data_IF_829711421697
#
_entry.id   IF_829711421697
#
_cell.length_a   1.000
_cell.length_b   1.000
_cell.length_c   1.000
_cell.angle_alpha   90.00
_cell.angle_beta   90.00
_cell.angle_gamma   90.00
#
_symmetry.space_group_name_H-M   'P 1'
#
loop_
_entity.id
_entity.type
_entity.pdbx_description
1 polymer ?
#
# COMPACT_ATOMS: atom_id res chain seq x y z
N UNK A 1 -7.72 -3.23 7.11
CA UNK A 1 -7.04 -3.94 5.89
C UNK A 1 -6.53 -5.32 5.55
N UNK A 2 -5.65 -5.56 6.58
CA UNK A 2 -5.45 -7.23 6.34
C UNK A 2 -6.18 -8.03 6.44
N UNK A 3 -6.76 -7.84 7.39
CA UNK A 3 -8.36 -8.78 7.53
C UNK A 3 -9.34 -9.34 6.79
N UNK A 4 -9.63 -8.26 5.78
CA UNK A 4 -10.10 -8.38 4.46
C UNK A 4 -9.72 -9.37 3.34
N UNK A 5 -8.49 -8.68 3.28
CA UNK A 5 -7.77 -9.66 1.97
C UNK A 5 -7.68 -11.06 2.48
N UNK A 6 -7.18 -11.14 3.79
CA UNK A 6 -7.43 -12.60 4.62
C UNK A 6 -9.09 -13.12 4.18
N UNK A 7 -10.03 -12.76 4.54
CA UNK A 7 -11.02 -12.52 4.33
C UNK A 7 -11.50 -13.24 3.02
N UNK A 8 -11.13 -12.47 1.80
CA UNK A 8 -11.03 -12.96 0.50
C UNK A 8 -9.94 -14.05 -0.06
N UNK A 9 -9.16 -14.83 0.81
CA UNK A 9 -8.68 -15.85 0.69
C UNK A 9 -6.96 -15.57 0.61
N UNK A 10 -7.00 -14.29 0.46
CA UNK A 10 -5.25 -14.05 0.37
C UNK A 10 -4.67 -14.29 1.60
N UNK A 11 -3.45 -14.90 1.16
CA UNK A 11 -2.27 -15.29 2.43
C UNK A 11 -1.30 -14.21 2.50
N UNK A 12 -1.25 -14.21 3.89
CA UNK A 12 -1.03 -12.88 4.25
C UNK A 12 0.55 -12.93 4.61
N UNK A 13 1.96 -12.61 4.58
CA UNK A 13 3.29 -12.10 5.10
C UNK A 13 3.11 -10.58 5.98
N UNK A 14 2.93 -10.52 7.05
CA UNK A 14 2.71 -9.12 8.09
C UNK A 14 4.11 -8.69 8.77
N UNK A 15 4.38 -7.78 8.95
CA UNK A 15 5.24 -6.99 9.18
C UNK A 15 5.16 -5.81 9.92
N UNK A 16 5.27 -5.36 11.33
CA UNK A 16 4.68 -4.13 12.01
C UNK A 16 5.71 -4.29 13.13
N UNK A 17 6.63 -2.53 13.26
CA UNK A 17 7.28 -2.30 14.57
C UNK A 17 6.28 -2.71 15.49
N UNK A 18 5.29 -3.03 16.06
CA UNK A 18 4.19 -3.39 17.18
C UNK A 18 3.90 -4.70 17.19
N UNK A 19 4.78 -5.25 18.06
CA UNK A 19 4.77 -6.88 18.32
C UNK A 19 2.74 -7.30 18.05
N UNK A 20 2.41 -6.77 18.99
CA UNK A 20 0.76 -6.54 18.94
C UNK A 20 -0.16 -7.05 17.79
N UNK A 21 0.88 -6.03 17.00
CA UNK A 21 -0.60 -6.26 15.41
C UNK A 21 -0.02 -7.58 14.87
N UNK A 22 1.14 -7.54 14.79
CA UNK A 22 2.22 -8.87 14.65
C UNK A 22 0.70 -10.00 14.74
N UNK A 23 1.23 -10.27 16.21
CA UNK A 23 0.90 -11.34 16.54
C UNK A 23 -0.64 -11.40 16.74
N UNK A 24 -1.63 -10.35 16.57
CA UNK A 24 -3.22 -10.64 16.22
C UNK A 24 -3.23 -11.61 14.77
N UNK A 25 -2.40 -11.30 13.84
CA UNK A 25 -2.73 -11.33 12.77
C UNK A 25 -1.88 -13.18 12.28
N UNK A 26 -0.93 -13.10 12.80
CA UNK A 26 -0.46 -14.85 12.90
C UNK A 26 -1.33 -15.43 13.38
N UNK A 27 -2.25 -14.73 14.17
CA UNK A 27 -3.00 -15.93 15.20
C UNK A 27 -4.36 -16.18 14.23
N UNK A 28 -4.73 -15.59 13.05
CA UNK A 28 -5.22 -15.94 11.96
C UNK A 28 -4.82 -16.50 10.99
N UNK A 29 -3.58 -16.68 10.92
CA UNK A 29 -2.57 -17.67 9.55
C UNK A 29 -1.70 -16.87 9.06
N UNK A 30 -1.50 -15.71 9.29
CA UNK A 30 -0.51 -15.06 8.80
C UNK A 30 0.91 -15.08 8.70
N UNK A 31 1.77 -15.25 8.21
CA UNK A 31 3.33 -15.47 8.43
C UNK A 31 3.89 -13.94 8.80
N UNK A 32 4.56 -14.04 10.04
CA UNK A 32 5.28 -13.13 10.37
C UNK A 32 6.58 -13.04 9.69
N UNK A 33 7.26 -11.74 9.18
CA UNK A 33 8.39 -11.31 8.64
C UNK A 33 8.95 -10.52 9.98
N UNK A 34 10.43 -10.10 10.05
CA UNK A 34 11.48 -9.44 10.62
C UNK A 34 11.47 -7.68 10.24
N UNK A 35 11.10 -7.51 8.92
CA UNK A 35 11.42 -6.83 8.59
C UNK A 35 10.82 -6.83 6.96
N UNK A 36 10.87 -5.44 6.61
CA UNK A 36 10.10 -4.88 5.04
C UNK A 36 11.02 -5.88 3.79
N UNK A 37 12.45 -6.46 4.06
CA UNK A 37 12.95 -6.88 3.01
C UNK A 37 12.29 -8.46 3.07
N UNK A 38 12.41 -9.21 4.27
CA UNK A 38 12.14 -10.37 4.31
C UNK A 38 10.59 -10.57 3.97
N UNK A 39 9.66 -9.13 3.94
CA UNK A 39 8.33 -9.54 3.15
C UNK A 39 8.28 -9.01 1.42
N UNK A 40 9.04 -8.81 1.20
CA UNK A 40 9.28 -9.06 -0.65
C UNK A 40 9.86 -9.92 -0.96
N UNK A 41 10.72 -10.56 -0.24
CA UNK A 41 11.72 -11.86 -0.70
C UNK A 41 10.63 -13.27 -0.69
N UNK A 42 9.26 -12.55 0.48
CA UNK A 42 7.98 -13.90 0.14
C UNK A 42 6.96 -13.54 -0.78
N UNK A 43 7.15 -12.16 -0.83
CA UNK A 43 5.31 -11.75 -1.78
C UNK A 43 6.03 -11.28 -2.92
N UNK A 44 4.87 -11.34 -4.04
CA UNK A 44 5.14 -10.81 -5.04
C UNK A 44 3.99 -9.45 -5.15
N UNK A 45 3.02 -9.03 -4.18
CA UNK A 45 2.38 -7.84 -4.22
C UNK A 45 3.18 -7.49 -2.56
N UNK A 46 3.07 -6.14 -2.41
CA UNK A 46 3.41 -5.52 -1.46
C UNK A 46 2.82 -4.11 -0.99
N UNK A 47 1.97 -4.35 0.19
CA UNK A 47 0.95 -3.46 0.53
C UNK A 47 1.34 -2.86 1.90
N UNK A 48 1.62 -1.13 1.72
CA UNK A 48 1.87 -0.33 2.74
C UNK A 48 0.88 0.68 2.88
N UNK A 49 0.87 0.45 4.66
CA UNK A 49 -0.21 1.56 5.50
C UNK A 49 0.71 2.46 6.70
N UNK A 50 1.38 3.19 6.47
CA UNK A 50 2.25 4.41 7.02
C UNK A 50 1.89 5.21 7.42
N UNK A 51 2.26 5.45 8.67
CA UNK A 51 2.03 6.98 9.41
C UNK A 51 2.53 8.17 8.82
N UNK A 52 3.80 7.86 8.07
CA UNK A 52 4.42 9.45 7.41
C UNK A 52 5.54 9.29 6.41
N UNK A 53 5.51 10.35 5.72
CA UNK A 53 6.92 10.12 4.34
C UNK A 53 7.89 9.15 4.85
N UNK A 54 8.27 9.94 6.21
CA UNK A 54 9.52 9.11 6.50
C UNK A 54 9.43 7.78 6.99
N UNK A 55 8.31 7.25 7.24
CA UNK A 55 8.21 5.46 7.71
C UNK A 55 8.22 4.89 6.15
N UNK A 56 7.48 5.68 5.51
CA UNK A 56 7.25 5.01 3.81
C UNK A 56 8.89 5.01 3.32
N UNK A 57 9.64 5.97 3.36
CA UNK A 57 11.12 5.93 2.92
C UNK A 57 11.96 5.10 3.56
N UNK A 58 11.79 5.06 4.72
CA UNK A 58 12.29 3.63 5.65
C UNK A 58 11.99 2.38 5.31
N UNK A 59 11.04 2.08 4.78
CA UNK A 59 10.07 1.14 4.37
C UNK A 59 10.54 0.32 2.88
N UNK A 60 10.77 1.51 2.17
CA UNK A 60 11.15 1.08 0.71
C UNK A 60 12.60 1.33 0.45
N UNK A 61 13.13 2.02 0.94
CA UNK A 61 14.53 2.46 0.71
C UNK A 61 15.71 2.79 2.14
N UNK A 62 15.34 2.26 2.85
CA UNK A 62 16.14 2.11 4.41
C UNK A 62 16.35 0.79 4.37
N UNK A 63 17.52 0.78 5.38
CA UNK A 63 18.25 -0.37 5.78
C UNK A 63 16.58 -1.83 5.94
N UNK A 64 17.30 -2.30 5.44
CA UNK A 64 16.25 -3.91 5.24
C UNK A 64 15.16 -3.64 4.77
N UNK A 65 15.01 -2.81 3.81
CA UNK A 65 13.92 -2.16 3.40
C UNK A 65 13.32 -3.31 1.95
N UNK A 66 12.27 -2.82 1.32
CA UNK A 66 11.66 -3.45 -0.15
C UNK A 66 12.83 -3.08 -0.83
N UNK A 67 13.64 -2.14 -0.98
CA UNK A 67 14.51 -2.24 -2.45
C UNK A 67 15.89 -3.34 -2.31
N UNK A 68 16.07 -3.97 -1.49
CA UNK A 68 16.92 -4.50 -0.97
C UNK A 68 17.03 -6.32 -1.85
N UNK A 69 15.19 -6.28 -2.14
CA UNK A 69 14.85 -7.37 -2.22
C UNK A 69 14.12 -7.90 -3.54
N UNK A 70 14.18 -6.29 -4.17
CA UNK A 70 13.01 -5.84 -5.33
C UNK A 70 13.05 -6.66 -6.29
N UNK A 71 12.36 -6.95 -7.00
CA UNK A 71 12.24 -8.08 -8.06
C UNK A 71 11.37 -7.16 -9.73
N UNK A 72 11.60 -7.30 -10.68
CA UNK A 72 10.71 -6.92 -11.68
C UNK A 72 9.00 -7.37 -11.86
N UNK A 73 8.86 -8.64 -10.92
CA UNK A 73 7.38 -8.67 -10.52
C UNK A 73 6.46 -7.80 -9.66
N UNK A 74 7.23 -7.16 -8.49
CA UNK A 74 7.06 -6.54 -7.78
C UNK A 74 5.65 -5.64 -7.77
N UNK A 75 4.66 -5.78 -7.28
CA UNK A 75 3.78 -4.75 -7.33
C UNK A 75 3.36 -4.31 -5.57
N UNK A 76 3.55 -3.06 -6.24
CA UNK A 76 3.82 -2.22 -4.59
C UNK A 76 3.13 -1.39 -4.66
N UNK A 77 2.10 -1.55 -3.30
CA UNK A 77 0.66 -0.39 -2.92
C UNK A 77 1.01 0.02 -2.09
N UNK A 78 1.28 1.92 -2.13
CA UNK A 78 0.98 2.32 -0.96
C UNK A 78 -0.04 3.11 -0.66
N UNK A 79 -1.15 2.66 0.42
CA UNK A 79 -2.05 3.39 0.86
C UNK A 79 -1.73 4.21 2.06
N UNK A 80 -0.47 4.71 2.34
CA UNK A 80 -0.25 5.54 3.34
C UNK A 80 -0.61 7.52 2.58
N UNK A 81 -0.78 8.01 3.94
CA UNK A 81 -0.85 9.27 2.95
C UNK A 81 0.25 10.24 3.32
N UNK A 82 0.71 10.42 2.15
CA UNK A 82 2.46 11.06 2.27
C UNK A 82 2.69 12.59 1.38
N UNK A 83 3.72 12.69 1.67
CA UNK A 83 4.02 14.27 0.84
C UNK A 83 3.89 13.70 -1.06
N UNK A 84 3.36 14.33 -1.56
CA UNK A 84 3.43 14.19 -3.36
C UNK A 84 4.46 14.00 -3.89
N UNK A 85 5.31 15.08 -3.57
CA UNK A 85 7.04 15.37 -4.49
C UNK A 85 7.85 13.85 -4.13
N UNK A 86 7.32 13.33 -3.09
CA UNK A 86 8.44 12.13 -2.41
C UNK A 86 8.19 10.89 -2.91
N UNK A 87 6.52 10.70 -3.18
CA UNK A 87 5.56 9.81 -3.53
C UNK A 87 6.08 9.86 -5.35
N UNK A 88 5.95 10.87 -6.21
CA UNK A 88 6.41 11.14 -7.01
C UNK A 88 8.11 10.15 -7.67
N UNK A 89 8.95 10.74 -6.59
CA UNK A 89 10.30 10.88 -6.38
C UNK A 89 10.64 8.95 -6.33
N UNK A 90 9.88 8.48 -5.60
CA UNK A 90 9.80 6.61 -5.47
C UNK A 90 8.85 6.59 -6.38
N UNK A 91 7.96 6.85 -7.59
CA UNK A 91 7.42 5.97 -8.17
C UNK A 91 8.21 5.71 -8.84
N UNK A 92 9.76 7.18 -9.30
CA UNK A 92 10.13 6.69 -10.41
C UNK A 92 11.56 6.07 -10.11
N UNK A 93 11.97 5.71 -8.95
CA UNK A 93 12.70 5.23 -8.62
C UNK A 93 12.48 3.10 -8.84
N UNK A 94 11.42 3.19 -8.21
CA UNK A 94 11.32 1.90 -8.08
C UNK A 94 10.64 1.71 -9.47
N UNK A 95 9.87 2.28 -10.48
CA UNK A 95 9.76 1.81 -11.99
C UNK A 95 11.18 1.65 -12.64
N UNK A 96 12.32 2.51 -12.57
CA UNK A 96 13.63 2.36 -12.96
C UNK A 96 14.27 1.24 -12.37
N UNK A 97 14.21 0.43 -11.45
CA UNK A 97 14.16 -0.70 -10.98
C UNK A 97 13.63 -1.79 -11.29
N UNK A 98 12.75 -1.26 -12.03
CA UNK A 98 12.07 -2.73 -12.74
C UNK A 98 10.27 -2.79 -11.87
N UNK A 99 10.13 -2.33 -10.73
CA UNK A 99 8.88 -2.99 -9.82
C UNK A 99 7.92 -1.54 -10.00
N UNK A 100 6.54 -2.45 -10.18
CA UNK A 100 5.55 -1.57 -10.51
C UNK A 100 4.82 -0.90 -8.99
N UNK A 101 4.77 0.30 -9.15
CA UNK A 101 4.53 1.19 -8.09
C UNK A 101 3.37 1.82 -7.82
N UNK A 102 2.25 1.93 -7.17
CA UNK A 102 1.08 2.36 -7.16
C UNK A 102 0.44 2.90 -5.97
N UNK A 103 0.54 4.55 -5.83
CA UNK A 103 -0.64 5.25 -5.04
C UNK A 103 -1.97 5.17 -4.83
N UNK A 104 -2.22 4.84 -3.59
CA UNK A 104 -3.68 4.48 -3.27
C UNK A 104 -3.80 4.94 -1.99
N UNK A 105 -3.82 5.97 -1.48
CA UNK A 105 -4.33 6.72 -0.42
C UNK A 105 -5.57 6.67 -0.39
N UNK A 106 -6.09 6.62 1.07
CA UNK A 106 -7.76 6.00 1.70
C UNK A 106 -8.31 7.17 2.30
N UNK A 107 -9.93 7.00 2.34
CA UNK A 107 -10.42 7.41 3.54
C UNK A 107 -11.49 6.96 4.01
N UNK A 108 -12.14 7.02 5.18
CA UNK A 108 -13.14 6.20 5.89
C UNK A 108 -12.78 5.42 7.12
N UNK A 109 -11.48 5.95 7.31
CA UNK A 109 -10.98 5.40 8.96
C UNK A 109 -10.95 4.27 9.24
N UNK A 110 -10.72 3.83 10.14
CA UNK A 110 -10.71 2.63 11.00
C UNK A 110 -12.04 1.93 10.56
N UNK A 111 -13.45 2.12 10.58
CA UNK A 111 -14.48 1.81 10.59
C UNK A 111 -14.73 1.17 9.03
N UNK A 112 -13.82 2.01 8.18
CA UNK A 112 -14.09 1.86 7.20
C UNK A 112 -13.14 0.50 6.56
N UNK A 113 -12.43 0.58 6.95
CA UNK A 113 -11.14 -0.18 7.25
C UNK A 113 -11.22 -1.53 7.54
N UNK A 114 -12.16 -1.80 8.62
CA UNK A 114 -12.75 -2.76 8.93
C UNK A 114 -13.97 -3.80 8.39
N UNK A 115 -15.09 -2.78 7.66
CA UNK A 115 -15.78 -3.07 7.41
C UNK A 115 -15.81 -3.38 5.53
N UNK A 116 -14.64 -2.82 5.18
CA UNK A 116 -14.30 -3.29 3.50
C UNK A 116 -15.00 -2.44 3.07
N UNK A 117 -15.10 -0.40 3.71
CA UNK A 117 -15.63 0.14 2.66
C UNK A 117 -15.00 1.67 2.65
N UNK A 118 -13.71 1.23 2.72
CA UNK A 118 -12.64 2.43 2.15
C UNK A 118 -12.94 2.97 0.58
N UNK A 119 -12.73 4.44 0.99
CA UNK A 119 -12.43 4.56 -0.16
C UNK A 119 -10.93 4.62 -1.20
N UNK A 120 -10.77 4.58 -2.11
CA UNK A 120 -9.05 4.39 -2.38
C UNK A 120 -8.98 5.35 -3.72
N UNK A 121 -8.17 6.26 -3.40
CA UNK A 121 -7.51 7.03 -4.79
C UNK A 121 -6.51 7.05 -5.30
N UNK A 122 -6.65 6.68 -6.39
CA UNK A 122 -5.73 5.38 -6.86
C UNK A 122 -4.82 6.39 -8.44
N UNK A 123 -3.80 6.52 -8.12
CA UNK A 123 -2.82 7.09 -9.01
C UNK A 123 -2.02 6.00 -9.85
N UNK A 124 -1.47 6.20 -10.86
CA UNK A 124 -0.45 5.45 -11.76
C UNK A 124 -0.86 4.89 -13.41
N UNK A 125 -0.50 4.38 -13.86
CA UNK A 125 -1.03 4.31 -15.14
C UNK A 125 -2.57 3.06 -15.31
N UNK A 126 -3.08 3.02 -16.45
CA UNK A 126 -4.41 2.32 -16.58
C UNK A 126 -4.25 1.09 -16.11
N UNK A 127 -3.09 0.56 -16.45
CA UNK A 127 -3.25 -1.09 -16.67
C UNK A 127 -2.40 -1.28 -15.01
N UNK A 128 -1.75 -0.33 -14.39
CA UNK A 128 -1.05 -0.67 -13.06
C UNK A 128 -3.02 -0.56 -12.42
N UNK A 129 -3.75 0.23 -12.58
CA UNK A 129 -4.73 0.62 -11.79
C UNK A 129 -5.69 -0.69 -12.11
N UNK A 130 -5.64 -1.39 -13.17
CA UNK A 130 -6.76 -2.87 -13.45
C UNK A 130 -6.03 -4.03 -12.61
N UNK A 131 -4.86 -3.49 -12.53
CA UNK A 131 -4.25 -5.17 -11.57
C UNK A 131 -4.28 -5.06 -10.06
N UNK A 132 -4.24 -3.65 -9.90
CA UNK A 132 -4.27 -3.22 -7.84
C UNK A 132 -6.23 -3.54 -7.66
N UNK A 133 -7.11 -3.19 -8.56
CA UNK A 133 -8.40 -2.95 -8.47
C UNK A 133 -8.92 -4.54 -7.77
N UNK A 134 -8.60 -5.44 -8.10
CA UNK A 134 -9.26 -6.62 -7.27
C UNK A 134 -8.90 -6.59 -5.70
N UNK A 135 -7.57 -6.65 -5.39
CA UNK A 135 -7.32 -6.46 -4.58
C UNK A 135 -7.73 -5.05 -3.40
N UNK A 136 -7.83 -3.81 -3.90
CA UNK A 136 -9.10 -2.29 -3.28
C UNK A 136 -10.20 -2.98 -3.44
N UNK A 137 -10.58 -4.35 -4.28
CA UNK A 137 -11.74 -4.12 -4.20
C UNK A 137 -12.35 -5.19 -2.85
N UNK A 138 -11.25 -5.89 -2.36
CA UNK A 138 -11.13 -6.64 -1.15
C UNK A 138 -11.10 -5.47 0.22
N UNK A 139 -10.87 -4.70 -0.28
CA UNK A 139 -10.79 -3.65 1.05
C UNK A 139 -11.55 -2.45 1.02
N UNK A 140 -12.40 -2.25 0.08
CA UNK A 140 -13.04 -0.91 0.12
C UNK A 140 -14.34 -1.09 -1.06
N UNK A 141 -14.66 0.10 -0.96
CA UNK A 141 -16.04 0.24 -1.78
C UNK A 141 -16.35 0.91 -3.27
N UNK A 142 -15.07 1.96 -2.90
CA UNK A 142 -15.14 3.09 -4.03
C UNK A 142 -14.07 3.21 -4.41
N UNK A 143 -13.70 2.92 -5.84
CA UNK A 143 -12.28 3.05 -6.41
C UNK A 143 -12.07 4.16 -7.50
N UNK A 144 -11.45 5.20 -6.81
CA UNK A 144 -11.49 6.60 -7.75
C UNK A 144 -9.90 6.60 -8.70
N UNK A 145 -10.54 6.71 -9.77
CA UNK A 145 -8.64 6.39 -10.91
C UNK A 145 -8.46 8.37 -10.43
N UNK A 146 -7.46 8.16 -10.36
CA UNK A 146 -6.89 10.00 -10.75
C UNK A 146 -5.86 9.58 -10.82
N UNK A 147 -5.27 8.56 -12.81
CA UNK A 147 -4.28 9.26 -13.56
C UNK A 147 -2.72 9.00 -13.16
N UNK A 148 -1.90 8.60 -14.60
CA UNK A 148 -0.59 8.31 -14.18
C UNK A 148 0.40 9.27 -13.32
N UNK A 149 0.33 10.40 -13.53
CA UNK A 149 0.37 11.63 -12.67
C UNK A 149 -0.31 11.63 -11.66
N UNK A 150 0.17 11.02 -10.51
CA UNK A 150 0.22 11.30 -9.02
C UNK A 150 -0.65 12.88 -8.36
N UNK A 151 -1.72 13.38 -9.21
CA UNK A 151 -1.71 14.62 -8.97
C UNK A 151 -2.72 14.66 -7.97
N UNK A 152 -1.89 14.85 -6.81
CA UNK A 152 -2.17 15.06 -5.17
C UNK A 152 -2.78 16.58 -5.37
N UNK A 153 -3.01 17.22 -6.19
CA UNK A 153 -3.76 18.38 -6.12
C UNK A 153 -4.94 18.27 -5.69
N UNK A 154 -5.61 16.82 -6.44
CA UNK A 154 -6.76 16.48 -6.00
C UNK A 154 -7.05 15.95 -4.55
N UNK A 155 -6.15 15.51 -3.77
CA UNK A 155 -6.25 15.12 -2.54
C UNK A 155 -6.39 16.49 -1.62
N UNK A 156 -5.84 17.75 -2.00
CA UNK A 156 -6.28 18.98 -1.04
C UNK A 156 -7.81 19.51 -1.62
N UNK A 157 -7.97 18.93 -2.92
CA UNK A 157 -9.73 19.13 -3.07
C UNK A 157 -10.88 18.07 -2.24
N UNK A 158 -10.32 16.64 -2.27
CA UNK A 158 -10.83 16.40 -1.14
C UNK A 158 -11.38 16.47 0.27
N UNK A 159 -9.81 16.98 0.89
CA UNK A 159 -9.74 17.12 1.97
C UNK A 159 -10.94 18.34 2.46
N UNK A 160 -10.82 19.00 1.60
CA UNK A 160 -12.36 20.65 1.70
C UNK A 160 -13.12 20.54 1.07
N UNK A 161 -14.10 19.24 0.54
CA UNK A 161 -15.27 19.40 0.39
C UNK A 161 -15.82 17.80 1.35
N UNK A 162 -15.32 17.75 1.93
CA UNK A 162 -15.65 16.67 2.84
C UNK A 162 -15.47 16.83 4.73
N UNK A 163 -15.37 18.11 4.58
CA UNK A 163 -15.15 18.31 6.67
C UNK A 163 -16.17 19.77 6.43
#
# INVERSE_FOLDING_TARGET
>A
MADNLRKHGHKLVVCDPVAANVDKQVQQGATAAANAREVAEQCDTIITMLPSTNAVESVYLGKDGVHEALRSEHLLLDSSTIDPIFTKKLSAELHERGATFVDAPVSGGVAGAQNGTLTFMVGGEPEEFERVKPLLSAMGKNLVYCGKSCKLKELSWARKSWG
#
